data_IF_388465941635
#
_entry.id   IF_388465941635
#
_cell.length_a   1.000
_cell.length_b   1.000
_cell.length_c   1.000
_cell.angle_alpha   90.00
_cell.angle_beta   90.00
_cell.angle_gamma   90.00
#
_symmetry.space_group_name_H-M   'P 1'
#
loop_
_entity.id
_entity.type
_entity.pdbx_description
1 polymer ?
#
# COMPACT_ATOMS: atom_id res chain seq x y z
N UNK A 1 11.97 -27.72 42.74
CA UNK A 1 10.72 -27.23 42.09
C UNK A 1 10.39 -25.50 41.67
N UNK A 2 11.31 -25.04 41.71
CA UNK A 2 11.24 -23.46 40.82
C UNK A 2 11.26 -23.50 39.11
N UNK A 3 11.88 -24.34 38.54
CA UNK A 3 12.22 -24.08 37.28
C UNK A 3 11.02 -24.11 36.18
N UNK A 4 10.36 -25.47 36.54
CA UNK A 4 9.06 -25.55 35.60
C UNK A 4 7.77 -24.16 35.45
N UNK A 5 7.84 -23.68 36.40
CA UNK A 5 7.19 -22.14 36.72
C UNK A 5 7.09 -20.74 35.58
N UNK A 6 8.92 -20.95 35.58
CA UNK A 6 9.31 -19.75 34.59
C UNK A 6 9.31 -20.71 32.96
N UNK A 7 9.62 -21.41 32.97
CA UNK A 7 9.80 -22.08 31.93
C UNK A 7 7.61 -21.63 30.89
N UNK A 8 7.09 -22.68 31.75
CA UNK A 8 5.59 -22.44 31.22
C UNK A 8 5.18 -20.87 31.07
N UNK A 9 5.59 -20.29 31.74
CA UNK A 9 5.19 -18.65 31.31
C UNK A 9 5.72 -18.43 30.41
N UNK A 10 6.96 -18.22 30.45
CA UNK A 10 7.39 -17.74 29.03
C UNK A 10 7.08 -18.40 28.01
N UNK A 11 6.62 -19.77 27.75
CA UNK A 11 5.97 -20.53 26.57
C UNK A 11 4.65 -19.62 26.30
N UNK A 12 4.33 -19.32 27.34
CA UNK A 12 2.61 -18.64 27.02
C UNK A 12 3.04 -17.20 26.41
N UNK A 13 3.68 -16.51 26.80
CA UNK A 13 4.29 -15.13 26.91
C UNK A 13 4.30 -14.93 25.00
N UNK A 14 5.92 -15.61 25.02
CA UNK A 14 6.11 -15.93 23.09
C UNK A 14 4.63 -16.63 22.39
N UNK A 15 3.68 -17.72 22.99
CA UNK A 15 2.75 -17.86 22.55
C UNK A 15 1.99 -16.58 22.07
N UNK A 16 1.82 -15.95 23.08
CA UNK A 16 0.86 -14.70 23.03
C UNK A 16 1.42 -13.84 22.26
N UNK A 17 2.90 -13.15 22.07
CA UNK A 17 3.37 -12.50 21.11
C UNK A 17 3.52 -12.98 19.65
N UNK A 18 3.30 -14.26 19.59
CA UNK A 18 3.28 -14.97 18.53
C UNK A 18 1.87 -14.76 17.50
N UNK A 19 0.70 -15.03 18.56
CA UNK A 19 -0.70 -14.60 18.34
C UNK A 19 -0.58 -12.91 17.72
N UNK A 20 -0.23 -12.12 18.67
CA UNK A 20 -0.35 -11.08 18.77
C UNK A 20 0.29 -10.34 17.22
N UNK A 21 1.71 -10.93 16.59
CA UNK A 21 2.41 -10.58 15.42
C UNK A 21 1.20 -11.02 14.40
N UNK A 22 0.45 -11.88 14.41
CA UNK A 22 -0.31 -13.32 13.51
C UNK A 22 -1.65 -12.12 13.11
N UNK A 23 -2.09 -11.86 14.19
CA UNK A 23 -3.68 -11.00 14.37
C UNK A 23 -3.52 -9.57 13.85
N UNK A 24 -2.30 -9.03 12.93
CA UNK A 24 -2.36 -7.85 12.60
C UNK A 24 -2.53 -7.42 11.23
N UNK A 25 -2.21 -8.33 10.57
CA UNK A 25 -2.24 -8.38 9.04
C UNK A 25 -3.07 -9.20 7.82
N UNK A 26 -4.56 -9.12 8.71
CA UNK A 26 -5.59 -9.11 7.83
C UNK A 26 -6.11 -8.16 7.13
N UNK A 27 -5.31 -8.35 5.89
CA UNK A 27 -5.42 -7.62 4.53
C UNK A 27 -7.28 -8.15 4.04
N UNK A 28 -7.75 -7.28 3.69
CA UNK A 28 -9.15 -6.97 2.99
C UNK A 28 -8.91 -7.39 1.37
N UNK A 29 -8.92 -8.70 1.18
CA UNK A 29 -9.00 -9.43 -0.59
C UNK A 29 -9.74 -10.09 -0.52
N UNK A 30 -11.57 -9.65 -0.50
CA UNK A 30 -12.70 -10.23 -0.71
C UNK A 30 -13.31 -9.98 -1.83
N UNK A 31 -14.52 -10.30 -2.23
CA UNK A 31 -15.13 -10.41 -3.01
C UNK A 31 -15.59 -9.02 -4.14
N UNK A 32 -15.49 -7.87 -3.10
CA UNK A 32 -15.87 -6.67 -2.78
C UNK A 32 -14.78 -5.81 -2.78
N UNK A 33 -13.57 -5.91 -2.25
CA UNK A 33 -12.30 -5.24 -2.06
C UNK A 33 -11.23 -5.61 -2.37
N UNK A 34 -9.86 -4.87 -2.86
CA UNK A 34 -10.64 -4.06 -4.04
C UNK A 34 -11.22 -4.01 -4.78
N UNK A 35 -12.36 -3.05 -5.51
CA UNK A 35 -13.34 -2.96 -6.05
C UNK A 35 -12.54 -3.94 -7.60
N UNK A 36 -13.38 -5.02 -7.95
CA UNK A 36 -13.03 -5.57 -9.33
C UNK A 36 -13.21 -4.96 -10.57
N UNK A 37 -14.08 -4.49 -10.49
CA UNK A 37 -14.22 -3.44 -11.96
C UNK A 37 -13.19 -2.00 -11.90
N UNK A 38 -13.14 -1.72 -10.90
CA UNK A 38 -11.56 -1.17 -10.47
C UNK A 38 -10.29 -1.49 -11.09
N UNK A 39 -10.09 -2.93 -10.55
CA UNK A 39 -8.89 -3.41 -10.67
C UNK A 39 -9.06 -3.83 -12.16
N UNK A 40 -10.23 -4.08 -12.92
CA UNK A 40 -10.11 -4.22 -14.55
C UNK A 40 -9.66 -3.18 -15.16
N UNK A 41 -10.06 -1.85 -14.70
CA UNK A 41 -9.95 -0.79 -15.37
C UNK A 41 -8.45 -0.16 -15.44
N UNK A 42 -7.72 -0.58 -14.02
CA UNK A 42 -6.79 -0.04 -13.50
C UNK A 42 -5.37 -0.97 -14.59
N UNK A 43 -5.79 -2.42 -15.09
CA UNK A 43 -5.33 -3.49 -15.69
C UNK A 43 -4.24 -2.64 -16.75
N UNK A 44 -4.51 -1.79 -17.85
CA UNK A 44 -4.16 -1.16 -19.07
C UNK A 44 -3.08 -0.17 -18.10
N UNK A 45 -3.36 0.32 -17.20
CA UNK A 45 -2.33 1.20 -17.26
C UNK A 45 -1.46 0.45 -16.27
N UNK A 46 -1.39 -0.59 -14.98
CA UNK A 46 -0.34 -1.97 -15.05
C UNK A 46 0.54 -1.95 -15.97
N UNK A 47 -0.12 -2.81 -16.83
CA UNK A 47 0.84 -2.88 -18.00
C UNK A 47 1.45 -2.32 -18.50
N UNK A 48 0.94 -0.95 -19.13
CA UNK A 48 1.94 0.17 -19.13
C UNK A 48 2.98 0.19 -18.57
N UNK A 49 3.14 0.61 -17.06
CA UNK A 49 3.93 1.00 -15.81
C UNK A 49 4.88 0.15 -15.89
N UNK A 50 4.66 -1.30 -15.64
CA UNK A 50 5.43 -2.36 -15.77
C UNK A 50 6.37 -2.45 -17.02
N UNK A 51 5.83 -2.07 -18.28
CA UNK A 51 6.63 -1.94 -18.86
C UNK A 51 7.57 -0.57 -19.67
N UNK A 52 7.05 0.16 -18.79
CA UNK A 52 7.43 1.93 -18.54
C UNK A 52 9.45 1.91 -17.98
N UNK A 53 8.75 0.96 -16.44
CA UNK A 53 9.79 1.02 -15.76
C UNK A 53 10.61 -0.18 -15.74
N UNK A 54 9.80 -1.22 -15.87
CA UNK A 54 10.75 -2.79 -15.85
C UNK A 54 10.96 -3.55 -14.66
N UNK A 55 10.03 -2.36 -13.33
CA UNK A 55 9.32 -2.90 -12.29
C UNK A 55 8.92 -4.84 -12.51
N UNK A 56 9.40 -5.47 -11.74
CA UNK A 56 8.77 -6.78 -11.51
C UNK A 56 7.78 -7.06 -10.85
N UNK A 57 6.46 -8.08 -11.19
CA UNK A 57 5.06 -8.46 -10.58
C UNK A 57 5.85 -9.00 -9.26
N UNK A 58 6.46 -9.61 -8.71
CA UNK A 58 7.19 -9.89 -6.98
C UNK A 58 7.03 -8.71 -6.82
N UNK A 59 7.85 -7.31 -6.76
CA UNK A 59 8.05 -6.35 -6.52
C UNK A 59 7.15 -5.56 -5.80
N UNK A 60 5.54 -5.32 -6.78
CA UNK A 60 4.52 -4.82 -6.60
C UNK A 60 3.61 -5.56 -5.72
N UNK A 61 3.79 -6.83 -6.01
CA UNK A 61 2.81 -7.89 -5.20
C UNK A 61 3.10 -7.92 -3.90
N UNK A 62 4.60 -7.79 -3.30
CA UNK A 62 5.15 -7.93 -1.82
C UNK A 62 4.82 -6.59 -1.30
N UNK A 63 4.93 -5.59 -2.40
CA UNK A 63 4.73 -3.99 -1.13
C UNK A 63 3.30 -4.12 -0.87
N UNK A 64 2.17 -4.58 -2.07
CA UNK A 64 0.75 -3.95 -1.94
C UNK A 64 0.62 -5.41 -0.41
N UNK A 65 0.75 -6.63 -0.70
CA UNK A 65 0.32 -7.82 0.54
C UNK A 65 1.10 -8.24 1.24
N UNK A 66 2.70 -7.71 1.39
CA UNK A 66 3.53 -7.93 1.80
C UNK A 66 4.07 -6.84 3.14
N UNK A 67 5.30 -7.02 3.26
CA UNK A 67 5.89 -5.69 4.01
C UNK A 67 6.63 -4.98 3.04
N UNK A 68 6.81 -3.47 3.43
CA UNK A 68 7.19 -2.34 3.07
C UNK A 68 8.60 -2.52 2.86
N UNK A 69 9.08 -2.31 1.47
CA UNK A 69 10.72 -2.74 0.87
C UNK A 69 10.86 -1.55 0.00
N UNK A 70 12.20 -0.98 0.01
CA UNK A 70 12.71 -0.30 -1.16
C UNK A 70 12.89 -0.82 -2.14
N UNK A 71 12.79 -0.40 -3.89
CA UNK A 71 13.25 -0.82 -5.12
C UNK A 71 12.85 0.66 -5.79
N UNK A 72 13.74 0.87 -6.93
CA UNK A 72 13.61 2.04 -7.53
C UNK A 72 12.93 2.01 -8.70
N UNK A 73 13.04 1.12 -9.25
CA UNK A 73 11.85 0.60 -10.35
C UNK A 73 10.35 0.89 -9.85
N UNK A 74 10.02 0.17 -8.31
CA UNK A 74 8.66 -0.04 -7.48
C UNK A 74 8.46 1.63 -7.83
N UNK A 75 9.50 2.48 -7.07
CA UNK A 75 9.12 3.62 -6.87
C UNK A 75 8.51 4.33 -8.02
N UNK A 76 9.14 4.50 -8.94
CA UNK A 76 9.03 5.01 -10.42
C UNK A 76 8.21 4.41 -11.28
N UNK A 77 7.21 3.10 -10.55
CA UNK A 77 6.35 1.95 -10.77
C UNK A 77 5.10 3.11 -10.32
N UNK A 78 4.92 3.04 -8.93
CA UNK A 78 4.29 4.15 -8.43
C UNK A 78 3.65 6.03 -8.88
N UNK A 79 4.80 6.29 -9.14
CA UNK A 79 4.73 7.47 -10.29
C UNK A 79 3.87 7.42 -11.52
N UNK A 80 4.35 6.32 -12.62
CA UNK A 80 3.93 6.28 -13.49
C UNK A 80 2.21 5.81 -13.26
N UNK A 81 2.13 5.07 -12.51
CA UNK A 81 0.36 4.92 -12.14
C UNK A 81 -0.52 6.41 -12.36
N UNK A 82 0.58 7.24 -11.20
CA UNK A 82 -0.18 8.87 -10.83
C UNK A 82 -0.29 9.66 -12.40
N UNK A 83 0.54 9.24 -13.45
CA UNK A 83 0.91 10.15 -14.51
C UNK A 83 0.03 9.49 -15.58
N UNK A 84 -0.48 8.40 -15.69
CA UNK A 84 -0.98 7.28 -16.53
C UNK A 84 -2.55 7.57 -15.67
N UNK A 85 -3.13 8.03 -14.85
CA UNK A 85 -4.37 8.19 -14.13
C UNK A 85 -4.68 9.46 -14.17
N UNK A 86 -3.74 10.37 -14.85
CA UNK A 86 -4.15 12.12 -15.14
C UNK A 86 -4.39 12.70 -13.53
N UNK A 87 -3.70 11.95 -12.30
CA UNK A 87 -3.94 12.54 -11.21
C UNK A 87 -2.66 13.38 -10.22
N UNK A 88 -2.33 14.10 -11.17
CA UNK A 88 -1.03 15.00 -10.98
C UNK A 88 -1.44 16.42 -11.65
N UNK A 89 -0.83 17.36 -10.44
CA UNK A 89 -0.73 18.95 -10.93
C UNK A 89 -0.04 19.06 -12.12
N UNK A 90 0.11 20.18 -13.04
CA UNK A 90 0.73 20.80 -14.17
C UNK A 90 2.57 20.86 -13.69
N UNK A 91 2.65 20.65 -12.25
CA UNK A 91 4.51 20.69 -12.02
C UNK A 91 4.31 19.04 -11.37
N UNK A 92 3.81 17.98 -11.78
CA UNK A 92 4.01 16.50 -11.94
C UNK A 92 4.23 16.37 -10.18
N UNK A 93 3.48 17.18 -9.26
CA UNK A 93 2.89 16.79 -8.20
C UNK A 93 1.69 16.19 -7.86
N UNK A 94 1.74 15.16 -7.01
CA UNK A 94 0.14 14.25 -6.96
C UNK A 94 -1.01 15.46 -6.42
N UNK A 95 -2.13 15.12 -7.01
CA UNK A 95 -3.37 15.89 -6.95
C UNK A 95 -4.24 14.92 -5.90
N UNK A 96 -3.94 15.20 -4.30
CA UNK A 96 -4.82 14.36 -3.51
C UNK A 96 -6.60 14.26 -3.86
N UNK A 97 -6.87 15.32 -4.62
CA UNK A 97 -8.19 15.64 -4.69
C UNK A 97 -8.69 14.52 -6.05
N UNK A 98 -8.00 14.64 -7.19
CA UNK A 98 -8.13 14.15 -8.22
C UNK A 98 -7.97 12.84 -7.63
N UNK A 99 -7.36 12.29 -7.37
CA UNK A 99 -7.42 10.61 -6.95
C UNK A 99 -8.56 10.27 -6.61
N UNK A 100 -9.19 11.20 -5.00
CA UNK A 100 -10.63 10.67 -4.37
C UNK A 100 -11.51 10.85 -5.31
N UNK A 101 -11.44 11.72 -6.63
CA UNK A 101 -12.77 11.58 -7.69
C UNK A 101 -12.48 10.89 -8.44
N UNK A 102 -11.35 10.12 -8.92
CA UNK A 102 -11.02 9.10 -9.61
C UNK A 102 -11.59 7.69 -8.85
N UNK A 103 -11.46 7.42 -7.35
CA UNK A 103 -12.04 5.91 -6.38
C UNK A 103 -13.62 6.02 -6.80
N UNK A 104 -14.01 5.21 -6.91
CA UNK A 104 -15.53 4.34 -6.67
C UNK A 104 -15.75 5.06 -4.68
N UNK A 105 -17.27 5.43 -5.09
CA UNK A 105 -17.61 5.88 -4.17
C UNK A 105 -17.41 5.31 -2.64
N UNK A 106 -17.75 3.82 -2.93
CA UNK A 106 -17.39 2.82 -1.54
C UNK A 106 -16.04 2.66 -1.40
N UNK A 107 -15.02 3.58 -1.61
CA UNK A 107 -13.85 4.02 -1.54
C UNK A 107 -13.52 5.41 -0.71
N UNK A 108 -14.26 6.04 -1.10
CA UNK A 108 -13.67 7.22 -0.44
C UNK A 108 -13.95 7.69 1.06
N UNK A 109 -14.29 6.94 1.99
CA UNK A 109 -14.22 6.87 3.67
C UNK A 109 -12.98 6.00 3.81
N UNK A 110 -12.78 5.28 3.14
CA UNK A 110 -11.29 4.57 3.63
C UNK A 110 -10.20 5.23 2.68
N UNK A 111 -10.31 5.93 1.84
CA UNK A 111 -9.45 6.58 0.85
C UNK A 111 -9.00 8.01 1.92
N UNK A 112 -9.86 9.02 2.27
CA UNK A 112 -9.91 9.53 3.31
C UNK A 112 -9.16 9.39 4.28
N UNK A 113 -9.73 8.44 5.03
CA UNK A 113 -8.84 7.91 6.80
C UNK A 113 -7.44 7.32 6.55
N UNK A 114 -7.10 6.92 4.94
CA UNK A 114 -5.66 6.54 4.70
C UNK A 114 -5.19 7.71 4.64
N UNK A 115 -5.54 8.53 3.80
CA UNK A 115 -5.11 9.75 3.29
C UNK A 115 -4.46 11.16 4.19
N UNK A 116 -5.58 10.99 5.39
CA UNK A 116 -5.28 12.39 5.90
C UNK A 116 -4.20 12.75 6.83
N UNK A 117 -3.31 11.78 6.74
CA UNK A 117 -2.10 12.18 7.84
C UNK A 117 -0.70 12.09 6.43
N UNK A 118 -0.70 12.05 5.35
CA UNK A 118 0.03 11.97 3.99
C UNK A 118 -0.40 12.71 2.92
N UNK A 119 -0.70 14.15 3.68
CA UNK A 119 -0.81 15.50 3.02
C UNK A 119 1.00 16.29 1.94
N UNK A 120 1.91 15.47 2.43
CA UNK A 120 2.91 16.61 2.33
C UNK A 120 4.16 15.33 1.93
N UNK A 121 4.09 14.86 0.50
CA UNK A 121 4.91 13.71 0.03
C UNK A 121 6.50 14.55 0.72
N UNK A 122 7.15 13.69 0.78
CA UNK A 122 8.57 13.68 0.89
C UNK A 122 9.88 12.50 0.23
N UNK A 123 10.83 13.84 -0.38
CA UNK A 123 11.49 12.64 -1.50
C UNK A 123 12.22 13.55 -1.92
N UNK A 124 13.66 12.86 -2.85
CA UNK A 124 14.13 14.34 -3.26
C UNK A 124 13.82 14.28 -5.06
N UNK A 125 12.65 13.27 -5.46
CA UNK A 125 12.71 13.10 -6.68
C UNK A 125 11.00 12.86 -6.73
N UNK A 126 10.48 12.61 -7.83
CA UNK A 126 9.06 12.33 -8.31
C UNK A 126 8.68 10.57 -7.57
N UNK A 127 9.83 9.92 -8.03
CA UNK A 127 9.47 8.46 -7.69
C UNK A 127 9.44 7.85 -6.19
N UNK A 128 10.55 8.64 -5.29
CA UNK A 128 10.68 8.75 -3.86
C UNK A 128 9.66 9.65 -3.19
N UNK A 129 8.79 10.55 -3.82
CA UNK A 129 7.67 11.35 -3.17
C UNK A 129 6.37 10.31 -3.28
N UNK A 130 6.59 9.71 -4.32
CA UNK A 130 5.13 8.65 -4.75
C UNK A 130 5.39 7.34 -3.80
N UNK A 131 6.57 6.78 -3.65
CA UNK A 131 6.99 5.97 -2.62
C UNK A 131 6.31 6.39 -1.32
N UNK A 132 7.02 7.52 -0.93
CA UNK A 132 6.54 7.81 0.30
C UNK A 132 4.96 7.98 0.27
N UNK A 133 4.08 8.33 -0.54
CA UNK A 133 2.82 8.38 -0.36
C UNK A 133 2.14 6.90 0.32
N UNK A 134 2.70 6.17 -1.17
CA UNK A 134 2.19 4.62 -1.23
C UNK A 134 2.83 3.82 0.45
N UNK A 135 3.94 4.43 1.36
CA UNK A 135 4.24 3.68 2.03
C UNK A 135 3.41 4.61 3.09
N UNK A 136 3.15 5.77 3.71
CA UNK A 136 2.04 6.31 4.25
C UNK A 136 1.05 5.70 4.54
N UNK A 137 0.25 5.62 3.03
CA UNK A 137 -0.84 5.06 3.15
C UNK A 137 -0.67 3.61 3.75
N UNK A 138 -0.20 2.44 2.85
CA UNK A 138 -0.02 1.30 3.76
C UNK A 138 0.33 1.21 5.50
N UNK A 139 1.31 2.23 5.81
CA UNK A 139 1.48 2.15 7.51
C UNK A 139 -0.14 2.99 7.81
N UNK A 140 -0.71 3.68 7.40
CA UNK A 140 -2.29 4.27 8.06
C UNK A 140 -3.05 3.18 8.04
N UNK A 141 -3.49 2.67 6.87
CA UNK A 141 -4.43 1.34 6.28
C UNK A 141 -3.89 -0.06 5.71
N UNK A 142 -3.21 -0.18 6.69
CA UNK A 142 -2.48 -1.52 5.53
C UNK A 142 -3.75 -2.98 5.64
N UNK A 143 -5.22 -2.68 6.46
CA UNK A 143 -5.66 -3.36 5.80
C UNK A 143 -6.70 -3.20 4.39
N UNK A 144 -6.96 -2.03 4.34
CA UNK A 144 -7.27 -2.02 2.95
C UNK A 144 -7.05 -0.78 1.55
N UNK A 145 -4.98 -0.79 2.26
CA UNK A 145 -3.77 -1.13 1.22
C UNK A 145 -4.16 -1.54 0.02
N UNK A 146 -3.78 -1.16 -1.38
CA UNK A 146 -2.99 -2.18 -2.34
C UNK A 146 -2.82 -1.61 -3.31
N UNK A 147 -1.64 -2.01 -4.01
CA UNK A 147 -1.13 -1.49 -5.35
C UNK A 147 -1.33 -2.41 -6.27
N UNK A 148 -1.64 -2.02 -7.33
CA UNK A 148 -2.25 -2.53 -8.73
C UNK A 148 -1.28 -3.17 -8.92
#
# INVERSE_FOLDING_TARGET
>A
MHSGKTLLGTLLWIGFLLNLIWAQKELRRDETYPPPELLKELRPVHDSCVAKTGVTEEAIKEFSDGDVHEDELLKCYMYCVFEETDVLHEDGEVHLEKILDKLPESMHVIALHMGKKCLYPKGDNKCERAFWLHRCWKEADPKHYFLI
#
